data_IF_207876323345
#
_entry.id   IF_207876323345
#
_cell.length_a   1.000
_cell.length_b   1.000
_cell.length_c   1.000
_cell.angle_alpha   90.00
_cell.angle_beta   90.00
_cell.angle_gamma   90.00
#
_symmetry.space_group_name_H-M   'P 1'
#
loop_
_entity.id
_entity.type
_entity.pdbx_description
1 polymer ?
#
# COMPACT_ATOMS: atom_id res chain seq x y z
N UNK A 1 -8.08 -0.34 -23.44
CA UNK A 1 -7.83 -0.89 -25.07
C UNK A 1 -6.86 -2.63 -24.39
N UNK A 2 -6.31 -3.12 -24.19
CA UNK A 2 -6.46 -4.18 -23.73
C UNK A 2 -6.36 -4.83 -22.92
N UNK A 3 -7.38 -4.33 -21.86
CA UNK A 3 -7.94 -5.15 -20.36
C UNK A 3 -9.64 -4.77 -21.16
N UNK A 4 -9.90 -4.59 -22.24
CA UNK A 4 -11.48 -4.10 -22.21
C UNK A 4 -11.24 -4.21 -24.35
N UNK A 5 -10.74 -5.07 -24.77
CA UNK A 5 -10.56 -5.70 -26.52
C UNK A 5 -11.65 -6.73 -26.48
N UNK A 6 -12.73 -5.81 -27.16
CA UNK A 6 -13.98 -6.81 -27.89
C UNK A 6 -14.19 -7.72 -28.41
N UNK A 7 -12.47 -8.21 -29.56
CA UNK A 7 -12.08 -9.10 -30.00
C UNK A 7 -11.76 -10.21 -29.09
N UNK A 8 -11.61 -10.14 -27.79
CA UNK A 8 -11.65 -11.60 -27.02
C UNK A 8 -12.69 -11.39 -26.18
N UNK A 9 -13.44 -12.92 -26.25
CA UNK A 9 -14.46 -12.71 -25.30
C UNK A 9 -13.77 -13.13 -23.64
N UNK A 10 -13.13 -13.59 -23.48
CA UNK A 10 -12.45 -13.76 -22.02
C UNK A 10 -11.79 -12.73 -21.61
N UNK A 11 -12.24 -12.06 -20.30
CA UNK A 11 -11.57 -11.17 -19.42
C UNK A 11 -10.05 -11.16 -19.08
N UNK A 12 -8.89 -10.65 -19.51
CA UNK A 12 -7.69 -10.84 -19.25
C UNK A 12 -7.49 -9.97 -17.91
N UNK A 13 -7.20 -10.94 -17.21
CA UNK A 13 -7.21 -10.63 -15.75
C UNK A 13 -5.45 -9.81 -15.41
N UNK A 14 -4.55 -10.44 -16.27
CA UNK A 14 -3.04 -9.67 -16.10
C UNK A 14 -3.32 -8.03 -16.45
N UNK A 15 -3.99 -7.54 -17.45
CA UNK A 15 -4.11 -6.84 -17.94
C UNK A 15 -5.20 -5.37 -17.61
N UNK A 16 -6.11 -6.41 -16.01
CA UNK A 16 -6.53 -5.58 -15.79
C UNK A 16 -6.21 -5.22 -14.40
N UNK A 17 -5.26 -5.84 -13.89
CA UNK A 17 -4.21 -5.49 -12.65
C UNK A 17 -3.21 -4.82 -12.74
N UNK A 18 -2.91 -4.56 -14.58
CA UNK A 18 -1.91 -3.70 -14.42
C UNK A 18 -2.18 -2.67 -14.46
N UNK A 19 -3.48 -2.31 -14.82
CA UNK A 19 -4.21 -0.96 -14.85
C UNK A 19 -4.65 -0.63 -13.46
N UNK A 20 -5.00 -1.26 -12.79
CA UNK A 20 -4.86 -1.14 -11.18
C UNK A 20 -3.33 -0.43 -10.85
N UNK A 21 -2.60 -1.25 -11.17
CA UNK A 21 -1.36 -0.86 -10.82
C UNK A 21 -0.89 0.93 -11.30
N UNK A 22 -1.32 1.28 -12.45
CA UNK A 22 -1.25 2.25 -12.95
C UNK A 22 -1.99 3.44 -12.45
N UNK A 23 -3.11 3.10 -12.13
CA UNK A 23 -4.13 4.05 -11.36
C UNK A 23 -3.57 4.61 -10.31
N UNK A 24 -3.11 3.82 -9.32
CA UNK A 24 -2.42 3.64 -7.73
C UNK A 24 -1.05 4.41 -7.75
N UNK A 25 0.33 4.24 -8.91
CA UNK A 25 1.30 4.72 -8.96
C UNK A 25 1.09 5.80 -9.76
N UNK A 26 0.07 6.80 -10.19
CA UNK A 26 -0.20 8.43 -10.47
C UNK A 26 -1.35 9.27 -9.69
N UNK A 27 -0.77 10.14 -9.40
CA UNK A 27 -1.10 10.97 -8.63
C UNK A 27 -2.60 11.53 -9.08
N UNK A 28 -3.00 11.89 -10.93
CA UNK A 28 -4.16 11.67 -11.32
C UNK A 28 -4.77 10.83 -11.88
N UNK A 29 -3.70 9.69 -11.29
CA UNK A 29 -4.02 8.38 -12.30
C UNK A 29 -6.13 8.26 -11.99
N UNK A 30 -6.69 8.36 -10.13
CA UNK A 30 -8.42 7.78 -10.36
C UNK A 30 -8.86 8.95 -11.37
N UNK A 31 -8.30 10.02 -11.51
CA UNK A 31 -9.23 11.20 -12.33
C UNK A 31 -9.18 10.53 -14.07
N UNK A 32 -7.91 10.36 -14.11
CA UNK A 32 -7.82 9.64 -15.50
C UNK A 32 -8.55 8.55 -16.17
N UNK A 33 -8.72 7.46 -15.45
CA UNK A 33 -9.20 6.24 -15.36
C UNK A 33 -10.77 5.92 -15.60
N UNK A 34 -11.38 6.96 -14.03
CA UNK A 34 -12.50 7.02 -14.88
C UNK A 34 -13.19 7.67 -16.02
N UNK A 35 -12.11 8.49 -16.67
CA UNK A 35 -12.49 9.37 -17.98
C UNK A 35 -12.42 8.41 -18.72
N UNK A 36 -11.21 7.70 -18.92
CA UNK A 36 -11.08 6.27 -20.01
C UNK A 36 -12.43 5.12 -19.56
N UNK A 37 -12.52 4.69 -18.25
CA UNK A 37 -13.55 3.76 -18.12
C UNK A 37 -15.32 4.36 -18.48
N UNK A 38 -15.53 5.38 -18.01
CA UNK A 38 -16.15 6.29 -18.78
C UNK A 38 -16.77 5.80 -20.14
N UNK A 39 -15.57 6.00 -21.48
CA UNK A 39 -15.83 6.18 -22.26
C UNK A 39 -16.17 4.60 -22.74
N UNK A 40 -15.30 3.68 -22.17
CA UNK A 40 -15.45 2.05 -22.76
C UNK A 40 -16.75 1.89 -22.12
N UNK A 41 -17.19 1.83 -21.10
CA UNK A 41 -18.44 1.70 -20.64
C UNK A 41 -19.96 1.98 -21.49
N UNK A 42 -19.77 3.21 -21.92
CA UNK A 42 -20.40 3.78 -22.86
C UNK A 42 -20.14 3.23 -24.27
N UNK A 43 -19.70 2.09 -24.59
CA UNK A 43 -19.52 1.48 -26.09
C UNK A 43 -20.36 0.95 -26.28
N UNK A 44 -20.85 0.96 -27.87
CA UNK A 44 -22.21 -0.14 -28.49
C UNK A 44 -21.58 -1.61 -28.63
N UNK A 45 -19.99 -1.37 -28.48
CA UNK A 45 -20.32 -2.85 -28.01
C UNK A 45 -20.35 -3.60 -27.17
N UNK A 46 -21.47 -4.60 -26.61
CA UNK A 46 -21.68 -5.10 -25.71
C UNK A 46 -20.03 -5.92 -24.49
N UNK A 47 -19.33 -6.49 -25.01
CA UNK A 47 -18.17 -6.73 -24.72
C UNK A 47 -17.55 -5.84 -24.28
N UNK A 48 -17.08 -4.80 -24.78
CA UNK A 48 -16.11 -3.71 -24.41
C UNK A 48 -16.29 -2.65 -22.96
N UNK A 49 -17.99 -2.66 -23.59
CA UNK A 49 -18.43 -1.98 -22.19
C UNK A 49 -18.82 -2.89 -20.74
N UNK A 50 -18.80 -4.36 -21.09
CA UNK A 50 -18.83 -5.32 -19.96
C UNK A 50 -17.59 -5.52 -19.53
N UNK A 51 -16.34 -5.76 -20.05
CA UNK A 51 -15.13 -5.65 -19.65
C UNK A 51 -14.69 -4.33 -18.80
N UNK A 52 -15.54 -3.22 -19.47
CA UNK A 52 -14.93 -1.86 -19.06
C UNK A 52 -15.57 -1.88 -17.29
N UNK A 53 -16.89 -2.38 -17.16
CA UNK A 53 -17.24 -2.92 -15.71
C UNK A 53 -16.23 -3.10 -14.97
N UNK A 54 -15.79 -4.92 -15.50
CA UNK A 54 -15.15 -5.33 -14.23
C UNK A 54 -13.68 -4.73 -14.39
N UNK A 55 -13.27 -3.92 -15.23
CA UNK A 55 -12.36 -3.48 -14.39
C UNK A 55 -12.26 -2.48 -13.75
N UNK A 56 -13.61 -1.34 -13.58
CA UNK A 56 -14.27 -0.61 -12.93
C UNK A 56 -14.12 -1.21 -11.66
N UNK A 57 -14.85 -2.53 -11.41
CA UNK A 57 -14.94 -3.04 -10.04
C UNK A 57 -13.63 -3.74 -9.37
N UNK A 58 -12.66 -3.98 -10.44
CA UNK A 58 -11.58 -4.65 -9.84
C UNK A 58 -11.16 -2.95 -9.04
N UNK A 59 -11.12 -1.97 -10.02
CA UNK A 59 -10.46 -0.64 -9.89
C UNK A 59 -10.83 0.16 -8.22
N UNK A 60 -12.65 -0.49 -7.73
CA UNK A 60 -12.86 0.15 -6.83
C UNK A 60 -12.61 -0.70 -5.58
N UNK A 61 -12.40 -2.05 -5.87
CA UNK A 61 -11.88 -3.06 -4.76
C UNK A 61 -9.95 -2.38 -4.58
N UNK A 62 -9.24 -2.34 -5.19
CA UNK A 62 -7.83 -2.49 -5.26
C UNK A 62 -7.05 -0.80 -5.38
N UNK A 63 -8.24 0.09 -5.41
CA UNK A 63 -7.37 1.56 -5.51
C UNK A 63 -7.56 2.71 -4.36
N UNK A 64 -8.49 1.51 -3.23
CA UNK A 64 -8.79 2.63 -2.43
C UNK A 64 -9.31 4.24 -2.40
N UNK A 65 -9.15 4.87 -1.28
CA UNK A 65 -9.94 5.88 -1.21
C UNK A 65 -9.95 6.79 -2.26
N UNK A 66 -8.71 7.27 -2.65
CA UNK A 66 -8.43 8.38 -3.57
C UNK A 66 -9.15 8.02 -5.31
N UNK A 67 -9.65 6.74 -5.43
CA UNK A 67 -10.59 6.04 -6.61
C UNK A 67 -11.82 6.42 -5.97
N UNK A 68 -12.50 6.00 -4.78
CA UNK A 68 -13.20 6.02 -4.48
C UNK A 68 -14.32 7.67 -4.44
N UNK A 69 -13.19 8.67 -3.91
CA UNK A 69 -13.69 9.81 -3.74
C UNK A 69 -14.05 10.63 -5.51
N UNK A 70 -13.01 10.19 -6.20
CA UNK A 70 -13.01 10.33 -7.79
C UNK A 70 -14.36 9.99 -8.18
N UNK A 71 -14.72 8.85 -8.15
CA UNK A 71 -15.85 7.48 -8.88
C UNK A 71 -17.10 8.36 -7.96
N UNK A 72 -16.97 8.78 -6.79
CA UNK A 72 -18.25 9.22 -6.30
C UNK A 72 -18.95 10.95 -6.51
N UNK A 73 -18.09 11.27 -7.84
CA UNK A 73 -18.25 12.37 -8.15
C UNK A 73 -19.21 12.74 -9.29
N UNK A 74 -20.43 13.48 -8.94
CA UNK A 74 -21.36 13.73 -10.07
C UNK A 74 -20.56 13.20 -11.25
N UNK A 75 -19.58 14.02 -11.86
CA UNK A 75 -18.75 14.33 -12.91
C UNK A 75 -18.80 12.50 -13.66
N UNK A 76 -18.63 11.53 -12.83
CA UNK A 76 -18.25 10.47 -13.65
C UNK A 76 -19.37 9.82 -13.09
N UNK A 77 -20.62 9.84 -12.25
CA UNK A 77 -21.64 9.49 -11.99
C UNK A 77 -22.68 9.75 -13.33
N UNK A 78 -22.43 10.90 -13.73
CA UNK A 78 -23.60 11.19 -14.98
C UNK A 78 -23.36 10.63 -16.63
N UNK A 79 -21.91 10.13 -16.21
CA UNK A 79 -21.28 9.22 -17.34
C UNK A 79 -22.10 7.90 -17.56
N UNK A 80 -22.42 7.20 -16.28
CA UNK A 80 -23.12 6.03 -15.95
C UNK A 80 -24.80 6.30 -16.27
N UNK A 81 -24.99 7.15 -15.11
CA UNK A 81 -26.52 7.38 -15.80
C UNK A 81 -26.91 7.67 -17.21
N UNK A 82 -26.08 8.54 -17.97
CA UNK A 82 -26.17 8.39 -19.42
C UNK A 82 -26.38 6.92 -19.97
N UNK A 83 -25.80 6.43 -19.46
CA UNK A 83 -25.92 4.71 -20.07
C UNK A 83 -27.05 3.95 -19.82
N UNK A 84 -27.86 4.32 -18.80
CA UNK A 84 -28.98 3.95 -18.32
C UNK A 84 -30.56 4.57 -18.52
N UNK A 85 -29.91 5.61 -19.43
CA UNK A 85 -31.15 6.92 -19.70
C UNK A 85 -31.64 6.99 -20.95
N UNK A 86 -32.58 6.57 -21.49
CA UNK A 86 -32.99 6.69 -22.54
C UNK A 86 -32.87 8.01 -23.25
N UNK A 87 -32.76 8.92 -22.82
CA UNK A 87 -32.56 10.25 -23.55
C UNK A 87 -31.01 10.49 -23.98
N UNK A 88 -29.98 9.20 -24.14
CA UNK A 88 -28.51 9.18 -23.90
C UNK A 88 -28.28 8.29 -24.85
N UNK A 89 -27.98 6.95 -23.96
CA UNK A 89 -26.96 5.98 -24.88
C UNK A 89 -28.42 4.83 -24.18
N UNK A 90 -28.97 4.66 -23.08
CA UNK A 90 -29.75 4.18 -22.87
C UNK A 90 -30.65 3.16 -24.06
N UNK A 91 -30.94 3.65 -25.18
CA UNK A 91 -31.77 2.63 -26.31
C UNK A 91 -30.74 2.29 -26.82
N UNK A 92 -29.40 2.39 -27.15
CA UNK A 92 -27.93 1.58 -27.46
C UNK A 92 -27.47 0.82 -27.26
N UNK A 93 -27.53 1.32 -25.36
CA UNK A 93 -27.03 -0.12 -24.78
C UNK A 93 -27.55 -1.40 -24.77
N UNK A 94 -26.97 -2.43 -24.39
CA UNK A 94 -27.99 -3.62 -24.69
C UNK A 94 -28.62 -3.66 -22.73
N UNK A 95 -29.53 -4.39 -22.65
CA UNK A 95 -29.78 -4.89 -21.39
C UNK A 95 -29.32 -5.37 -20.43
N UNK A 96 -28.24 -6.32 -20.63
CA UNK A 96 -27.08 -6.75 -20.33
C UNK A 96 -26.47 -5.70 -19.51
N UNK A 97 -25.59 -4.62 -20.30
CA UNK A 97 -25.08 -3.99 -19.72
C UNK A 97 -26.12 -2.79 -18.99
N UNK A 98 -27.09 -2.28 -19.31
CA UNK A 98 -27.72 -1.58 -18.13
C UNK A 98 -28.47 -2.03 -16.94
N UNK A 99 -28.44 -3.58 -17.14
CA UNK A 99 -28.94 -4.58 -15.87
C UNK A 99 -26.92 -4.63 -14.43
N UNK A 100 -26.02 -4.50 -15.36
CA UNK A 100 -24.76 -4.54 -14.91
C UNK A 100 -24.25 -3.37 -14.16
N UNK A 101 -24.47 -1.87 -14.90
CA UNK A 101 -24.41 -0.72 -14.80
C UNK A 101 -25.43 -0.45 -13.42
N UNK A 102 -26.23 -0.82 -13.40
CA UNK A 102 -27.99 -0.68 -12.38
C UNK A 102 -27.05 -1.49 -10.92
N UNK A 103 -26.55 -3.28 -11.36
CA UNK A 103 -26.14 -3.77 -10.12
C UNK A 103 -24.90 -2.99 -9.82
N UNK A 104 -23.95 -2.34 -10.34
CA UNK A 104 -22.85 -1.64 -9.79
C UNK A 104 -22.85 -0.41 -9.15
N UNK A 105 -24.00 0.58 -8.93
CA UNK A 105 -24.65 1.56 -8.77
C UNK A 105 -25.14 1.51 -7.69
N UNK A 106 -26.00 0.57 -7.52
CA UNK A 106 -26.71 0.02 -6.26
C UNK A 106 -25.87 -0.88 -5.44
N UNK A 107 -24.47 -1.51 -5.43
CA UNK A 107 -23.93 -1.94 -4.55
C UNK A 107 -22.90 -0.65 -3.97
N UNK A 108 -22.91 0.11 -4.70
CA UNK A 108 -22.09 1.33 -4.13
C UNK A 108 -22.81 2.45 -3.12
N UNK A 109 -23.94 2.24 -3.18
CA UNK A 109 -24.99 2.58 -1.74
C UNK A 109 -25.07 1.76 -1.03
N UNK A 110 -24.68 0.56 -1.17
CA UNK A 110 -24.65 -0.02 -0.06
C UNK A 110 -23.38 -0.31 0.85
N UNK A 111 -21.74 -0.12 -0.24
CA UNK A 111 -20.77 -0.06 0.35
C UNK A 111 -20.03 1.54 0.69
N UNK A 112 -21.00 2.61 0.24
CA UNK A 112 -20.67 3.71 0.61
C UNK A 112 -21.34 4.56 1.10
N UNK A 113 -21.59 4.34 1.96
CA UNK A 113 -23.18 5.07 2.85
C UNK A 113 -22.91 6.63 2.66
N UNK A 114 -21.75 7.07 2.91
CA UNK A 114 -21.18 8.17 3.37
C UNK A 114 -21.01 8.82 2.26
N UNK A 115 -20.94 8.28 0.93
CA UNK A 115 -21.59 8.77 -0.21
C UNK A 115 -22.47 9.17 -0.91
N UNK A 116 -23.18 10.12 -0.62
CA UNK A 116 -24.74 10.99 -0.69
C UNK A 116 -24.90 11.15 -2.29
N UNK A 117 -23.98 11.63 -3.00
CA UNK A 117 -24.22 11.65 -4.43
C UNK A 117 -24.69 10.47 -4.80
N UNK A 118 -23.98 9.34 -4.83
CA UNK A 118 -24.49 7.52 -5.22
C UNK A 118 -25.64 7.53 -4.85
N UNK A 119 -25.93 7.58 -3.51
CA UNK A 119 -27.41 7.78 -3.24
C UNK A 119 -28.47 8.32 -3.96
N UNK A 120 -27.95 9.66 -4.10
CA UNK A 120 -29.21 10.85 -4.53
C UNK A 120 -29.22 10.44 -6.03
N UNK A 121 -27.63 10.18 -7.26
CA UNK A 121 -28.03 9.54 -8.07
C UNK A 121 -28.91 8.21 -8.63
N UNK A 122 -28.73 6.89 -7.48
CA UNK A 122 -29.56 5.90 -7.49
C UNK A 122 -31.03 6.46 -7.39
N UNK A 123 -31.48 7.31 -6.77
CA UNK A 123 -32.70 7.47 -6.36
C UNK A 123 -33.47 8.44 -7.45
N UNK A 124 -32.74 8.90 -7.73
CA UNK A 124 -32.96 9.80 -8.69
C UNK A 124 -33.39 8.99 -10.33
N UNK A 125 -32.40 8.11 -10.11
CA UNK A 125 -32.92 6.76 -11.44
C UNK A 125 -34.05 5.83 -10.96
N UNK A 126 -34.54 5.55 -10.17
CA UNK A 126 -35.46 4.94 -9.28
C UNK A 126 -36.99 5.89 -9.75
N UNK A 127 -37.10 7.33 -9.22
CA UNK A 127 -37.94 8.37 -9.14
C UNK A 127 -38.50 8.67 -10.55
N UNK A 128 -37.43 8.58 -11.44
CA UNK A 128 -37.78 8.54 -13.26
C UNK A 128 -38.31 7.55 -13.59
N UNK A 129 -38.82 6.15 -13.17
CA UNK A 129 -38.77 4.82 -13.40
C UNK A 129 -37.38 4.10 -14.00
N UNK A 130 -36.12 4.36 -14.17
CA UNK A 130 -35.39 4.25 -15.30
C UNK A 130 -35.02 2.50 -14.26
N UNK A 131 -34.69 2.67 -13.03
CA UNK A 131 -34.49 1.51 -12.34
C UNK A 131 -35.76 1.28 -11.56
N UNK A 132 -36.34 0.15 -12.14
CA UNK A 132 -38.09 -0.15 -11.30
C UNK A 132 -37.91 -1.13 -9.99
N UNK A 133 -36.95 -2.01 -10.27
CA UNK A 133 -36.68 -2.92 -8.83
C UNK A 133 -35.34 -2.75 -8.47
N UNK A 134 -34.59 -3.07 -7.32
CA UNK A 134 -33.51 -3.29 -6.49
C UNK A 134 -33.15 -4.32 -7.03
N UNK A 135 -31.51 -4.54 -7.55
CA UNK A 135 -30.79 -5.71 -8.21
C UNK A 135 -31.22 -6.48 -6.69
N UNK A 136 -31.05 -7.81 -6.45
CA UNK A 136 -30.63 -8.84 -5.76
C UNK A 136 -29.07 -8.78 -5.68
N UNK A 137 -28.79 -8.44 -4.80
CA UNK A 137 -27.27 -8.81 -4.29
C UNK A 137 -26.69 -9.56 -4.03
N UNK A 138 -26.01 -10.68 -3.99
CA UNK A 138 -25.66 -11.92 -3.72
C UNK A 138 -25.11 -11.16 -1.88
N UNK A 139 -25.59 -12.12 -0.92
CA UNK A 139 -24.94 -11.68 0.31
C UNK A 139 -23.68 -11.79 0.81
N UNK A 140 -22.33 -12.41 0.06
CA UNK A 140 -21.15 -12.52 -0.22
C UNK A 140 -21.04 -11.00 -0.81
N UNK A 141 -21.73 -10.61 -1.66
CA UNK A 141 -21.30 -8.66 -2.25
C UNK A 141 -21.44 -7.70 -1.49
N UNK A 142 -22.40 -7.76 -0.34
CA UNK A 142 -22.89 -6.73 0.76
C UNK A 142 -21.66 -6.29 1.56
N UNK A 143 -20.28 -6.35 1.64
CA UNK A 143 -19.40 -6.25 1.97
C UNK A 143 -18.54 -5.27 0.91
N UNK A 144 -17.94 -4.37 1.17
CA UNK A 144 -17.10 -3.68 0.26
C UNK A 144 -16.05 -4.95 0.38
N UNK A 145 -15.44 -5.07 -1.05
CA UNK A 145 -14.32 -5.81 -0.83
C UNK A 145 -13.48 -5.82 0.16
N UNK A 146 -13.12 -6.53 0.76
CA UNK A 146 -11.69 -6.02 1.79
C UNK A 146 -10.55 -5.78 0.90
N UNK A 147 -10.50 -4.08 1.63
CA UNK A 147 -9.02 -3.58 1.31
C UNK A 147 -7.68 -5.43 0.43
N UNK A 148 -7.52 -5.34 -0.91
CA UNK A 148 -6.73 -5.88 -0.71
C UNK A 148 -5.96 -6.70 0.48
N UNK A 149 -5.34 -7.28 1.03
CA UNK A 149 -4.79 -7.52 2.18
C UNK A 149 -2.78 -7.33 1.56
N UNK A 150 -2.46 -6.32 1.92
CA UNK A 150 -0.94 -5.78 1.65
C UNK A 150 -0.45 -7.48 1.44
N UNK A 151 0.49 -7.70 0.20
CA UNK A 151 1.03 -9.23 0.13
C UNK A 151 2.31 -9.30 1.45
N UNK A 152 2.33 -8.48 1.83
CA UNK A 152 3.53 -9.04 3.03
C UNK A 152 3.36 -8.43 4.95
N UNK A 153 1.24 -8.55 5.00
CA UNK A 153 0.73 -8.87 5.79
C UNK A 153 1.45 -9.18 7.35
N UNK A 154 1.56 -8.22 8.07
CA UNK A 154 2.26 -9.52 9.65
C UNK A 154 1.10 -10.79 9.87
N UNK A 155 0.10 -10.89 9.32
CA UNK A 155 -0.43 -12.19 9.81
C UNK A 155 0.06 -13.52 8.76
N UNK A 156 0.80 -13.17 7.57
CA UNK A 156 1.27 -13.84 6.55
C UNK A 156 2.79 -14.19 6.61
N UNK A 157 3.77 -14.05 7.70
CA UNK A 157 4.62 -14.29 7.91
C UNK A 157 5.36 -15.55 8.61
N UNK A 158 4.43 -16.46 9.12
CA UNK A 158 4.55 -17.31 9.60
C UNK A 158 3.60 -18.60 9.04
N UNK A 159 3.67 -18.76 8.20
CA UNK A 159 2.91 -19.75 7.95
C UNK A 159 2.33 -20.87 8.44
N UNK A 160 2.68 -21.36 9.47
CA UNK A 160 1.77 -22.63 10.34
C UNK A 160 0.85 -21.31 11.78
N UNK A 161 1.29 -20.14 11.70
CA UNK A 161 0.39 -19.03 12.52
C UNK A 161 -0.46 -18.57 11.61
N UNK A 162 -0.33 -18.40 10.58
CA UNK A 162 -1.46 -18.31 9.44
C UNK A 162 -2.80 -19.33 9.16
N UNK A 163 -2.05 -20.43 8.73
CA UNK A 163 -2.96 -21.51 8.51
C UNK A 163 -3.82 -21.80 10.23
N UNK A 164 -3.52 -22.05 11.10
CA UNK A 164 -3.91 -21.65 12.13
C UNK A 164 -4.88 -20.99 12.78
N UNK A 165 -4.49 -19.51 11.95
CA UNK A 165 -5.70 -18.23 12.22
C UNK A 165 -7.15 -18.96 11.50
N UNK A 166 -6.58 -19.22 10.25
CA UNK A 166 -7.43 -19.42 9.14
C UNK A 166 -8.42 -20.46 9.56
N UNK A 167 -7.74 -21.95 10.46
CA UNK A 167 -8.76 -22.76 10.82
C UNK A 167 -9.62 -21.97 12.07
N UNK A 168 -9.26 -20.92 12.93
CA UNK A 168 -10.06 -20.57 13.89
C UNK A 168 -10.60 -20.06 13.44
N UNK A 169 -10.92 -19.01 12.55
CA UNK A 169 -11.45 -17.99 12.24
C UNK A 169 -12.84 -18.51 11.16
N UNK A 170 -12.21 -19.72 11.04
CA UNK A 170 -13.87 -20.45 9.94
C UNK A 170 -14.44 -21.18 10.65
N UNK A 171 -14.05 -21.25 12.22
CA UNK A 171 -14.77 -22.60 13.29
C UNK A 171 -16.36 -21.19 13.99
N UNK A 172 -17.42 -21.68 13.98
CA UNK A 172 -18.39 -21.10 14.43
C UNK A 172 -18.46 -21.60 16.00
N UNK A 173 -17.30 -22.00 16.63
CA UNK A 173 -17.15 -22.28 17.92
C UNK A 173 -16.80 -20.80 19.02
N UNK A 174 -17.54 -20.26 19.76
CA UNK A 174 -16.92 -19.01 20.52
C UNK A 174 -15.85 -19.53 20.54
N UNK A 175 -14.90 -20.32 21.61
CA UNK A 175 -13.70 -20.67 22.08
C UNK A 175 -12.48 -20.47 20.98
N UNK A 176 -12.83 -21.06 19.99
CA UNK A 176 -12.12 -20.91 18.99
C UNK A 176 -12.02 -19.28 18.27
N UNK A 177 -13.22 -18.69 18.40
CA UNK A 177 -13.06 -17.40 18.23
C UNK A 177 -12.00 -16.64 18.80
N UNK A 178 -12.46 -17.21 19.83
CA UNK A 178 -11.40 -16.30 21.19
C UNK A 178 -9.85 -16.77 20.93
N UNK A 179 -9.80 -17.64 20.74
CA UNK A 179 -8.56 -18.06 20.68
C UNK A 179 -8.07 -17.40 19.47
N UNK A 180 -8.53 -17.20 18.74
CA UNK A 180 -8.19 -16.25 16.90
C UNK A 180 -7.63 -14.89 17.31
N UNK A 181 -8.69 -13.95 18.51
CA UNK A 181 -8.33 -13.30 18.50
C UNK A 181 -7.60 -12.68 19.70
N UNK A 182 -7.11 -13.71 20.58
CA UNK A 182 -5.57 -14.13 21.37
C UNK A 182 -4.65 -14.04 20.71
N UNK A 183 -4.36 -14.84 19.66
CA UNK A 183 -3.71 -15.36 18.55
C UNK A 183 -3.36 -13.99 17.62
N UNK A 184 -4.50 -13.36 16.76
CA UNK A 184 -4.28 -11.97 16.50
C UNK A 184 -3.47 -10.82 16.74
N UNK A 185 -3.85 -10.58 18.36
CA UNK A 185 -3.33 -10.12 19.56
C UNK A 185 -1.74 -9.94 19.60
N UNK A 186 -1.29 -11.24 19.92
CA UNK A 186 -0.12 -11.96 19.66
C UNK A 186 0.88 -11.60 19.01
N UNK A 187 0.65 -11.92 17.57
CA UNK A 187 0.87 -11.92 16.02
C UNK A 187 1.20 -9.69 15.95
N UNK A 188 0.87 -9.47 16.56
CA UNK A 188 0.60 -8.22 16.43
C UNK A 188 1.89 -7.60 17.09
N UNK A 189 1.43 -8.13 18.55
CA UNK A 189 2.67 -7.52 19.14
C UNK A 189 4.22 -7.65 19.02
N UNK A 190 4.32 -9.33 18.37
CA UNK A 190 5.33 -9.77 18.00
C UNK A 190 5.87 -8.86 17.03
N UNK A 191 5.06 -8.41 15.76
CA UNK A 191 5.86 -7.36 14.66
C UNK A 191 6.20 -5.79 14.96
N UNK A 192 5.39 -5.32 16.57
CA UNK A 192 5.88 -4.43 16.96
C UNK A 192 7.42 -4.32 17.55
N UNK A 193 7.03 -5.21 18.33
CA UNK A 193 8.47 -5.85 18.96
C UNK A 193 9.42 -5.70 17.87
N UNK A 194 9.08 -6.70 16.40
CA UNK A 194 10.33 -7.04 15.95
C UNK A 194 10.28 -5.22 15.02
N UNK A 195 9.93 -4.93 14.83
CA UNK A 195 9.70 -3.65 13.93
C UNK A 195 10.39 -2.44 15.09
N UNK A 196 10.38 -2.41 16.06
CA UNK A 196 10.80 -1.71 17.05
C UNK A 196 12.45 -1.98 17.25
N UNK A 197 12.72 -3.37 17.48
CA UNK A 197 14.12 -3.44 17.01
C UNK A 197 15.07 -3.75 15.88
N UNK A 198 14.41 -3.67 14.20
CA UNK A 198 14.88 -2.92 13.05
C UNK A 198 15.41 -1.68 13.57
N UNK A 199 14.08 -0.64 14.01
CA UNK A 199 13.56 0.52 13.89
C UNK A 199 15.11 1.54 14.86
N UNK A 200 15.74 0.70 16.01
CA UNK A 200 16.83 1.00 16.65
C UNK A 200 18.13 0.20 15.61
N UNK A 201 18.08 -0.57 15.15
CA UNK A 201 19.23 -1.18 14.51
C UNK A 201 19.54 -0.03 13.46
N UNK A 202 18.61 0.03 12.58
CA UNK A 202 18.64 0.89 11.11
C UNK A 202 19.30 2.38 11.74
N UNK A 203 18.76 3.03 12.75
CA UNK A 203 18.76 4.14 13.37
C UNK A 203 20.31 4.17 14.11
N UNK A 204 20.96 2.73 14.74
CA UNK A 204 22.14 3.44 15.37
C UNK A 204 23.29 2.83 14.13
N UNK A 205 23.26 2.20 13.31
CA UNK A 205 23.76 2.00 11.52
C UNK A 205 23.68 3.46 11.31
N UNK A 206 22.84 4.38 10.81
CA UNK A 206 23.03 5.32 10.57
C UNK A 206 23.62 6.28 11.12
N UNK A 207 23.66 6.54 12.12
CA UNK A 207 24.13 7.19 12.98
C UNK A 207 25.99 6.83 13.26
N UNK A 208 26.19 5.49 12.85
CA UNK A 208 27.81 5.42 12.87
C UNK A 208 28.15 5.58 11.44
N UNK A 209 27.13 5.38 9.99
CA UNK A 209 27.68 5.31 8.91
C UNK A 209 27.84 7.49 8.61
N UNK A 210 26.83 8.02 9.22
CA UNK A 210 27.26 9.29 9.38
C UNK A 210 28.51 9.93 10.32
N UNK A 211 28.76 9.25 11.41
CA UNK A 211 29.92 9.53 12.27
C UNK A 211 31.37 8.92 11.40
N UNK A 212 31.06 8.03 10.86
CA UNK A 212 32.34 7.44 9.66
C UNK A 212 32.87 8.30 8.55
N UNK A 213 31.40 8.86 8.05
CA UNK A 213 31.56 9.71 6.82
C UNK A 213 32.34 10.68 7.11
N UNK A 214 31.49 11.84 8.45
CA UNK A 214 32.33 13.48 8.71
C UNK A 214 33.84 12.83 9.23
N UNK A 215 34.41 11.67 9.60
CA UNK A 215 35.74 11.71 10.45
C UNK A 215 36.50 11.39 8.75
N UNK A 216 35.60 10.51 7.80
CA UNK A 216 36.41 10.38 6.67
C UNK A 216 36.79 11.95 5.78
N UNK A 217 35.72 13.04 6.01
CA UNK A 217 35.78 14.43 5.60
C UNK A 217 36.98 15.20 6.07
N UNK A 218 37.22 15.10 7.67
CA UNK A 218 38.21 16.22 8.36
C UNK A 218 39.57 15.01 7.96
N UNK A 219 39.45 13.72 7.82
CA UNK A 219 41.13 13.49 7.49
C UNK A 219 41.30 13.84 5.87
N UNK A 220 39.91 13.70 4.94
CA UNK A 220 40.51 14.54 3.79
C UNK A 220 41.05 16.13 4.06
N UNK A 221 40.11 16.69 4.91
CA UNK A 221 40.59 18.23 5.10
C UNK A 221 42.40 18.00 5.82
N UNK A 222 42.54 17.29 6.38
CA UNK A 222 44.09 17.64 7.17
C UNK A 222 44.83 17.26 6.70
N UNK A 223 45.03 16.33 5.27
CA UNK A 223 45.65 16.08 4.41
C UNK A 223 45.81 16.88 3.23
N UNK A 224 44.88 17.99 3.49
CA UNK A 224 44.85 19.06 2.51
C UNK A 224 45.89 20.56 3.30
N UNK A 225 46.33 19.80 4.62
CA UNK A 225 46.42 20.95 5.60
C UNK A 225 45.46 22.25 6.09
N UNK A 226 44.15 22.32 5.64
CA UNK A 226 43.05 22.83 5.34
C UNK A 226 42.27 23.29 7.06
N UNK A 227 43.19 22.25 8.10
CA UNK A 227 42.24 22.29 9.08
C UNK A 227 42.48 23.34 10.08
N UNK A 228 41.19 24.31 10.52
CA UNK A 228 41.63 24.94 11.16
C UNK A 228 41.13 24.67 13.15
N UNK A 229 41.58 25.28 14.05
CA UNK A 229 41.43 25.26 14.85
C UNK A 229 39.89 25.18 15.76
N UNK A 230 38.61 25.45 15.07
CA UNK A 230 37.66 25.07 15.39
C UNK A 230 37.00 23.73 15.05
N UNK A 231 37.81 23.15 13.76
CA UNK A 231 37.67 21.84 12.99
C UNK A 231 37.88 21.01 13.98
N UNK A 232 38.65 21.58 15.04
CA UNK A 232 39.82 20.42 15.84
C UNK A 232 38.80 20.26 17.35
N UNK A 233 38.53 20.85 17.86
CA UNK A 233 37.05 20.41 18.71
C UNK A 233 35.91 19.99 18.49
N UNK A 234 36.14 19.88 16.79
CA UNK A 234 34.72 19.68 16.43
C UNK A 234 35.45 18.32 16.46
N UNK A 235 35.95 17.83 15.81
CA UNK A 235 36.53 16.43 15.67
C UNK A 235 36.79 15.28 17.02
N UNK A 236 36.90 16.44 18.25
CA UNK A 236 37.12 15.96 19.28
C UNK A 236 35.90 15.14 19.84
N UNK A 237 34.93 16.44 19.54
CA UNK A 237 33.28 15.85 20.09
C UNK A 237 33.33 14.72 19.12
N UNK A 238 33.36 14.59 17.76
CA UNK A 238 32.94 13.43 16.94
C UNK A 238 33.32 12.06 17.66
N UNK A 239 34.72 12.09 18.00
CA UNK A 239 35.09 11.08 18.47
C UNK A 239 34.77 11.01 19.76
N UNK A 240 34.81 11.50 20.73
CA UNK A 240 33.58 11.11 21.92
C UNK A 240 32.31 10.66 21.97
N UNK A 241 31.69 11.36 20.72
CA UNK A 241 30.17 10.59 20.48
C UNK A 241 30.58 9.36 19.71
N UNK A 242 31.37 8.96 18.92
CA UNK A 242 31.84 7.57 18.10
C UNK A 242 31.81 6.49 19.01
N UNK A 243 32.50 7.21 20.45
CA UNK A 243 33.25 6.16 21.29
C UNK A 243 31.62 5.29 22.03
N UNK A 244 31.11 6.43 22.26
CA UNK A 244 29.27 5.96 22.90
C UNK A 244 28.67 4.97 22.05
N UNK A 245 29.20 5.01 20.59
CA UNK A 245 28.15 4.45 19.59
C UNK A 245 28.75 2.70 19.66
N UNK A 246 29.82 2.32 20.49
CA UNK A 246 30.62 1.07 20.89
C UNK A 246 29.84 -0.28 21.43
N UNK A 247 29.28 0.53 22.48
CA UNK A 247 28.24 -0.23 23.22
C UNK A 247 27.33 -0.50 23.21
N UNK A 248 26.71 0.48 22.11
CA UNK A 248 25.07 0.24 21.53
C UNK A 248 24.81 -1.01 20.10
N UNK A 249 26.42 -0.63 19.52
CA UNK A 249 26.13 -1.86 18.59
C UNK A 249 26.94 -3.37 19.55
N UNK A 250 27.36 -2.91 20.10
CA UNK A 250 27.63 -4.72 20.68
C UNK A 250 25.93 -4.95 21.67
N UNK A 251 25.63 -4.13 21.77
CA UNK A 251 24.37 -4.46 22.42
C UNK A 251 23.52 -5.21 21.45
N UNK A 252 23.39 -4.37 20.10
CA UNK A 252 22.34 -4.43 19.11
C UNK A 252 22.78 -6.14 18.33
N UNK A 253 23.99 -6.19 18.23
CA UNK A 253 25.03 -7.72 18.25
C UNK A 253 24.25 -8.58 18.94
N UNK A 254 24.11 -8.29 20.37
CA UNK A 254 24.00 -9.53 21.56
C UNK A 254 22.49 -10.06 20.94
N UNK A 255 21.75 -8.62 20.60
CA UNK A 255 20.16 -8.84 20.44
C UNK A 255 19.84 -9.40 18.96
N UNK A 256 20.76 -9.56 18.02
CA UNK A 256 20.50 -9.97 16.67
C UNK A 256 21.41 -11.38 16.08
N UNK A 257 21.49 -12.14 17.45
CA UNK A 257 22.40 -13.51 17.57
C UNK A 257 21.79 -14.58 16.91
N UNK A 258 20.00 -14.14 16.63
CA UNK A 258 18.98 -15.46 15.83
C UNK A 258 18.80 -14.94 14.70
N UNK A 259 19.26 -13.68 13.83
CA UNK A 259 19.36 -13.07 13.16
C UNK A 259 20.64 -12.82 11.76
N UNK A 260 21.25 -13.68 11.13
CA UNK A 260 22.63 -13.63 10.56
C UNK A 260 22.52 -12.34 10.08
N UNK A 261 21.42 -11.63 9.37
CA UNK A 261 21.55 -11.14 8.37
C UNK A 261 21.58 -9.76 8.93
N UNK A 262 20.84 -9.51 10.43
CA UNK A 262 20.82 -8.23 11.07
C UNK A 262 22.36 -8.34 11.79
N UNK A 263 23.00 -9.33 12.18
CA UNK A 263 23.70 -9.75 12.74
C UNK A 263 25.59 -9.00 12.14
N UNK A 264 25.11 -9.39 10.37
CA UNK A 264 26.22 -9.27 9.79
C UNK A 264 26.34 -7.66 9.20
N UNK A 265 25.01 -6.95 9.53
CA UNK A 265 25.34 -5.30 9.31
C UNK A 265 26.13 -4.60 10.57
N UNK A 266 25.12 -5.17 11.71
CA UNK A 266 25.66 -4.37 12.92
C UNK A 266 27.61 -4.94 12.97
N UNK A 267 27.74 -5.73 12.45
CA UNK A 267 29.23 -6.36 12.74
C UNK A 267 29.85 -5.47 11.74
N UNK A 268 29.14 -5.13 10.33
CA UNK A 268 29.85 -4.63 9.79
C UNK A 268 29.99 -2.77 10.32
N UNK A 269 29.05 -2.68 10.63
CA UNK A 269 28.72 -1.02 11.00
C UNK A 269 30.41 -0.99 12.01
N UNK A 270 30.48 -1.94 13.07
CA UNK A 270 30.93 -2.31 14.16
C UNK A 270 32.66 -1.96 13.63
N UNK A 271 32.81 -2.59 12.50
CA UNK A 271 34.53 -2.96 11.93
C UNK A 271 34.45 -1.84 11.34
N UNK A 272 33.34 -0.80 10.77
CA UNK A 272 33.71 0.40 9.83
C UNK A 272 34.17 1.68 11.04
N UNK A 273 33.47 1.38 12.11
CA UNK A 273 33.49 2.34 12.99
C UNK A 273 34.82 2.57 13.55
N UNK A 274 35.18 0.91 14.23
CA UNK A 274 36.63 0.78 14.83
C UNK A 274 37.82 1.32 13.99
N UNK A 275 37.56 1.27 12.76
CA UNK A 275 38.71 1.63 11.68
C UNK A 275 38.80 3.20 11.32
N UNK A 276 37.95 3.71 11.31
CA UNK A 276 38.02 5.05 11.57
C UNK A 276 38.54 5.82 12.47
N UNK A 277 37.84 5.29 13.59
CA UNK A 277 38.35 5.92 15.00
C UNK A 277 39.80 5.32 14.78
N UNK A 278 40.81 4.71 14.30
CA UNK A 278 41.90 3.95 14.88
C UNK A 278 42.43 4.85 13.43
N UNK A 279 42.04 5.11 12.58
CA UNK A 279 42.66 6.59 11.80
C UNK A 279 42.48 8.01 12.08
N UNK A 280 41.54 8.40 12.73
CA UNK A 280 41.58 9.46 13.37
C UNK A 280 42.47 9.88 14.63
N UNK A 281 42.75 8.55 15.50
CA UNK A 281 43.28 8.61 16.26
C UNK A 281 44.93 8.64 16.27
N UNK A 282 45.77 7.53 15.17
CA UNK A 282 46.86 7.77 14.79
C UNK A 282 47.16 9.37 14.05
N UNK A 283 46.12 10.12 13.41
CA UNK A 283 46.51 11.81 13.11
C UNK A 283 46.48 12.64 14.43
N UNK A 284 45.89 12.37 15.34
CA UNK A 284 45.56 13.13 16.45
C UNK A 284 47.07 13.03 17.32
N UNK A 285 47.59 11.64 17.36
CA UNK A 285 48.44 11.11 18.40
C UNK A 285 49.94 11.70 17.25
N UNK A 286 49.85 12.29 16.08
CA UNK A 286 51.26 12.09 15.26
C UNK A 286 51.12 13.59 15.38
N UNK A 287 50.93 14.44 15.84
CA UNK A 287 50.99 16.11 16.37
C UNK A 287 51.11 16.21 17.24
#
# INVERSE_FOLDING_TARGET
>A
DKATDPGVPEENWEFIQQFCDRVNADTEGPSHALRLLAHKIQSPQEVEALHALTVLETCVNNCGERFHHAMAKFRFLNELIKVLSPKYYGTWSSEQVKSRVTAVVFSWTVWFPQEVKIQDAYQMLKKQGIVKEDPKLPEDKILPPPSPRPQNSIFDTDEEKSKLLARLLKSNNSEDLQAANCLIKSMVQEEQEKSAKVSRRVSTIREVSEAVQCMGKFLEAHERQELLRPDQEALQTLLQHSEKLRPLLFRLASEAVDDDEALAEVLQASDELTQALGCCRQLVASQ
#
